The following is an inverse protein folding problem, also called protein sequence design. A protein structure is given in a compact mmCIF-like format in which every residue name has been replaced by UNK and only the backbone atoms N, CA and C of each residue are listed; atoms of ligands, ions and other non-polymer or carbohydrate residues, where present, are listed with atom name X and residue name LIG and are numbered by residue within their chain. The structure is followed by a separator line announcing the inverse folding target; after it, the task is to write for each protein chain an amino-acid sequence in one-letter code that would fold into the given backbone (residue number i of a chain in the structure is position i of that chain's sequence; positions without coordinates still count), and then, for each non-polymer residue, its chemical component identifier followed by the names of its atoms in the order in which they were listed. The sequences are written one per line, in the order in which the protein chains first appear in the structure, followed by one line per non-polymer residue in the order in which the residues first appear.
data_IF_239883674056
#
_entry.id   IF_239883674056
#
_cell.length_a   1.000
_cell.length_b   1.000
_cell.length_c   1.000
_cell.angle_alpha   90.00
_cell.angle_beta   90.00
_cell.angle_gamma   90.00
#
_symmetry.space_group_name_H-M   'P 1'
#
loop_
_entity.id
_entity.type
_entity.pdbx_description
1 polymer ?
#
# COMPACT_ATOMS: atom_id res chain seq x y z
N UNK A 1 7.43 1.24 -15.61
CA UNK A 1 6.59 0.89 -14.56
C UNK A 1 6.78 0.45 -13.38
N UNK A 2 6.25 1.36 -12.41
CA UNK A 2 6.38 0.74 -10.92
C UNK A 2 5.32 0.61 -10.00
N UNK A 3 5.78 -0.44 -9.60
CA UNK A 3 4.30 -1.30 -8.87
C UNK A 3 4.81 -0.84 -7.82
N UNK A 4 3.63 -0.04 -7.04
CA UNK A 4 3.44 0.21 -5.40
C UNK A 4 3.29 -1.14 -4.64
N UNK A 5 3.98 -0.99 -3.82
CA UNK A 5 4.34 -2.14 -2.74
C UNK A 5 3.08 -1.71 -1.66
N UNK A 6 2.02 -3.19 -1.81
CA UNK A 6 1.00 -3.14 -1.18
C UNK A 6 1.25 -3.27 0.39
N UNK A 7 1.59 -2.55 1.63
CA UNK A 7 1.60 -3.04 3.12
C UNK A 7 0.37 -3.45 3.45
N UNK A 8 0.28 -4.41 4.08
CA UNK A 8 -1.82 -4.86 4.20
C UNK A 8 -1.70 -4.49 5.70
N UNK A 9 -0.70 -4.89 6.30
CA UNK A 9 -0.73 -5.23 7.73
C UNK A 9 0.23 -4.59 8.53
N UNK A 10 -0.03 -3.84 9.82
CA UNK A 10 0.90 -3.48 10.69
C UNK A 10 1.62 -4.53 11.56
N UNK A 11 2.43 -4.69 11.89
CA UNK A 11 3.32 -5.54 12.75
C UNK A 11 3.98 -5.37 14.12
N UNK A 12 3.69 -5.70 15.21
CA UNK A 12 4.75 -5.54 16.52
C UNK A 12 5.66 -6.69 16.55
N UNK A 13 6.68 -6.12 16.65
CA UNK A 13 8.05 -7.69 17.22
C UNK A 13 7.99 -7.48 18.79
N UNK A 14 8.13 -8.97 19.46
CA UNK A 14 7.81 -9.47 20.49
C UNK A 14 8.99 -9.68 21.01
N UNK A 15 9.53 -9.76 22.05
CA UNK A 15 11.01 -10.76 22.22
C UNK A 15 10.38 -11.65 23.67
N UNK A 16 10.94 -12.88 22.68
CA UNK A 16 10.07 -14.37 23.93
C UNK A 16 11.59 -14.70 24.77
N UNK A 17 11.15 -15.32 26.42
CA UNK A 17 11.90 -15.46 27.56
C UNK A 17 13.31 -16.50 26.83
N UNK A 18 13.31 -17.06 25.63
CA UNK A 18 15.02 -17.50 25.31
C UNK A 18 15.48 -16.34 24.54
N UNK A 19 15.22 -14.99 24.04
CA UNK A 19 15.54 -14.00 23.24
C UNK A 19 15.25 -13.79 22.10
N UNK A 20 14.34 -14.76 21.58
CA UNK A 20 14.05 -14.58 20.02
C UNK A 20 13.25 -13.42 19.86
N UNK A 21 12.82 -13.05 18.57
CA UNK A 21 12.16 -12.32 18.42
C UNK A 21 11.00 -12.79 17.08
N UNK A 22 9.12 -12.72 17.81
CA UNK A 22 8.36 -12.97 16.60
C UNK A 22 7.71 -11.34 16.35
N UNK A 23 7.62 -11.46 15.22
CA UNK A 23 6.86 -9.83 14.53
C UNK A 23 5.33 -11.00 14.02
N UNK A 24 4.83 -9.83 14.90
CA UNK A 24 3.05 -10.53 14.80
C UNK A 24 2.32 -9.34 14.26
N UNK A 25 1.67 -9.63 12.78
CA UNK A 25 0.60 -8.85 12.22
C UNK A 25 -0.36 -8.95 13.10
N UNK A 26 -0.25 -7.68 13.77
CA UNK A 26 -1.59 -7.63 15.00
C UNK A 26 -2.56 -6.21 13.98
N UNK A 27 -2.66 -5.85 13.33
CA UNK A 27 -3.63 -5.55 12.18
C UNK A 27 -3.56 -5.30 10.77
N UNK A 28 -4.40 -4.84 10.17
CA UNK A 28 -4.63 -4.54 8.65
C UNK A 28 -5.06 -3.55 8.64
N UNK A 29 -4.70 -3.33 7.05
CA UNK A 29 -5.25 -2.00 6.40
C UNK A 29 -6.77 -2.77 5.63
N UNK A 30 -7.51 -1.82 5.75
CA UNK A 30 -8.71 -1.84 5.31
C UNK A 30 -9.42 -0.74 4.93
N UNK A 31 -10.23 -0.51 3.83
CA UNK A 31 -11.17 0.39 3.56
C UNK A 31 -12.50 0.76 3.74
N UNK A 32 -13.25 1.80 3.78
CA UNK A 32 -14.19 2.32 4.69
C UNK A 32 -15.61 1.02 4.42
N UNK A 33 -15.20 0.13 3.42
CA UNK A 33 -16.45 -1.11 3.72
C UNK A 33 -15.62 -2.36 4.01
N UNK A 34 -14.55 -2.15 4.58
CA UNK A 34 -13.85 -2.89 5.65
C UNK A 34 -13.51 -4.12 4.70
N UNK A 35 -13.16 -3.93 3.20
CA UNK A 35 -12.33 -4.74 2.17
C UNK A 35 -10.88 -4.32 2.65
N UNK A 36 -10.19 -5.18 2.72
CA UNK A 36 -8.73 -5.41 3.33
C UNK A 36 -7.73 -5.18 1.84
N UNK A 37 -6.59 -4.11 2.31
CA UNK A 37 -6.02 -4.00 1.57
C UNK A 37 -4.55 -5.08 1.18
N UNK A 38 -4.49 -5.47 0.31
CA UNK A 38 -3.39 -6.57 -0.38
C UNK A 38 -2.66 -7.01 -1.57
N UNK A 39 -3.75 -6.49 -2.49
CA UNK A 39 -2.91 -6.28 -3.55
C UNK A 39 -2.23 -4.72 -4.30
N UNK A 40 -1.58 -4.44 -5.02
CA UNK A 40 -1.16 -3.28 -5.99
C UNK A 40 -2.29 -2.15 -6.26
N UNK A 41 -2.42 -1.13 -5.69
CA UNK A 41 -3.39 -0.12 -5.93
C UNK A 41 -3.38 -0.17 -7.75
N UNK A 42 -4.24 -0.08 -8.09
CA UNK A 42 -4.60 -0.06 -9.57
C UNK A 42 -5.41 1.04 -9.94
N UNK A 43 -4.08 2.50 -10.81
CA UNK A 43 -5.15 3.84 -10.96
C UNK A 43 -6.29 3.64 -12.07
N UNK A 44 -7.05 4.36 -11.60
CA UNK A 44 -8.34 4.84 -12.50
C UNK A 44 -7.38 4.99 -13.93
N UNK A 45 -6.73 5.62 -13.73
CA UNK A 45 -5.73 6.34 -15.38
C UNK A 45 -4.00 5.76 -15.70
N UNK A 46 -4.12 4.30 -16.56
CA UNK A 46 -2.82 4.33 -16.39
C UNK A 46 -2.14 4.91 -17.75
N UNK A 47 -1.01 5.45 -17.24
CA UNK A 47 0.32 5.77 -18.10
C UNK A 47 1.40 5.19 -17.58
N UNK A 48 2.35 5.69 -18.88
CA UNK A 48 4.03 5.50 -18.12
C UNK A 48 4.43 6.64 -17.14
N UNK A 49 5.64 6.24 -16.55
CA UNK A 49 6.02 6.99 -15.82
C UNK A 49 6.36 8.44 -15.79
N UNK A 50 6.97 8.41 -17.38
CA UNK A 50 7.31 9.94 -17.80
C UNK A 50 5.86 11.24 -18.45
N UNK A 51 4.57 10.40 -18.31
CA UNK A 51 3.34 10.83 -18.75
C UNK A 51 2.39 11.19 -17.37
N UNK A 52 3.00 10.67 -16.13
CA UNK A 52 2.16 11.13 -15.19
C UNK A 52 1.68 12.54 -14.94
N UNK A 53 3.14 13.16 -14.57
CA UNK A 53 3.15 14.76 -14.74
C UNK A 53 2.00 15.39 -15.62
N UNK A 54 1.93 15.36 -16.61
CA UNK A 54 1.33 16.05 -17.97
C UNK A 54 -0.20 15.63 -17.81
N UNK A 55 -0.56 14.55 -17.98
CA UNK A 55 -1.58 13.92 -17.28
C UNK A 55 -2.27 14.51 -16.02
N UNK A 56 -1.66 14.54 -14.97
CA UNK A 56 -2.13 15.33 -13.78
C UNK A 56 -2.42 16.62 -13.91
N UNK A 57 -1.74 17.43 -14.52
CA UNK A 57 -2.02 18.59 -14.89
C UNK A 57 -2.96 19.16 -15.50
N UNK A 58 -2.97 18.88 -16.58
CA UNK A 58 -4.74 18.58 -17.14
C UNK A 58 -5.72 17.80 -16.53
N UNK A 59 -5.58 17.08 -15.70
CA UNK A 59 -6.73 16.27 -15.15
C UNK A 59 -7.07 17.24 -13.84
N UNK A 60 -5.90 17.87 -13.56
CA UNK A 60 -6.23 18.55 -12.23
C UNK A 60 -7.20 20.14 -12.36
N UNK A 61 -6.93 20.47 -13.69
CA UNK A 61 -6.95 22.12 -14.49
C UNK A 61 -8.51 21.76 -15.58
N UNK A 62 -9.06 20.79 -15.83
CA UNK A 62 -10.29 20.15 -16.56
C UNK A 62 -11.56 19.62 -15.15
#
# INVERSE_FOLDING_TARGET
MGHQHGVSTGCESYTLSDSSRINLAISVFADRNKIKYGASIIPDIQCSDNEVLSKVIYWINN
#
